data_IF_405292512875
#
_entry.id   IF_405292512875
#
_cell.length_a   1.000
_cell.length_b   1.000
_cell.length_c   1.000
_cell.angle_alpha   90.00
_cell.angle_beta   90.00
_cell.angle_gamma   90.00
#
_symmetry.space_group_name_H-M   'P 1'
#
loop_
_entity.id
_entity.type
_entity.pdbx_description
1 polymer ?
#
# COMPACT_ATOMS: atom_id res chain seq x y z
N UNK A 1 1.38 25.96 -50.45
CA UNK A 1 0.80 25.81 -49.10
C UNK A 1 1.65 27.34 -48.75
N UNK A 2 0.93 28.02 -47.97
CA UNK A 2 1.78 28.95 -47.23
C UNK A 2 1.95 28.77 -45.60
N UNK A 3 3.71 29.66 -45.56
CA UNK A 3 4.20 28.97 -44.65
C UNK A 3 3.67 29.05 -42.71
N UNK A 4 3.04 30.53 -43.20
CA UNK A 4 1.48 31.17 -42.14
C UNK A 4 0.87 29.99 -41.81
N UNK A 5 0.01 29.27 -42.89
CA UNK A 5 -1.33 28.96 -42.40
C UNK A 5 -0.26 26.82 -41.55
N UNK A 6 0.96 26.93 -42.11
CA UNK A 6 1.49 25.51 -41.51
C UNK A 6 1.66 26.05 -40.06
N UNK A 7 2.23 27.55 -39.68
CA UNK A 7 2.45 27.55 -38.28
C UNK A 7 1.24 27.85 -37.72
N UNK A 8 0.08 27.92 -38.17
CA UNK A 8 -1.11 28.25 -37.37
C UNK A 8 -1.83 26.82 -37.12
N UNK A 9 -1.70 25.79 -38.15
CA UNK A 9 -1.98 25.09 -37.91
C UNK A 9 -1.29 23.80 -37.29
N UNK A 10 0.37 24.00 -36.91
CA UNK A 10 1.07 23.71 -35.62
C UNK A 10 0.67 24.21 -34.50
N UNK A 11 0.47 24.96 -34.23
CA UNK A 11 0.01 25.56 -32.87
C UNK A 11 -1.59 25.18 -32.52
N UNK A 12 -2.45 24.88 -33.49
CA UNK A 12 -3.87 24.30 -32.80
C UNK A 12 -3.59 23.12 -32.28
N UNK A 13 -2.70 22.12 -33.48
CA UNK A 13 -2.38 20.97 -33.29
C UNK A 13 -1.91 20.87 -32.14
N UNK A 14 -0.73 21.38 -31.55
CA UNK A 14 0.04 21.36 -30.43
C UNK A 14 -0.84 21.81 -29.33
N UNK A 15 -1.38 22.83 -29.22
CA UNK A 15 -2.54 23.17 -28.66
C UNK A 15 -3.84 22.34 -28.01
N UNK A 16 -4.40 21.77 -28.85
CA UNK A 16 -5.19 20.58 -28.90
C UNK A 16 -4.65 19.18 -28.72
N UNK A 17 -3.79 18.90 -29.07
CA UNK A 17 -2.92 17.68 -28.51
C UNK A 17 -2.40 17.98 -27.47
N UNK A 18 -1.97 18.60 -26.48
CA UNK A 18 -1.58 19.23 -24.91
C UNK A 18 -2.55 19.13 -24.18
N UNK A 19 -3.69 20.02 -24.49
CA UNK A 19 -5.34 20.40 -23.68
C UNK A 19 -6.04 18.97 -23.50
N UNK A 20 -6.12 18.26 -25.01
CA UNK A 20 -6.55 16.72 -24.95
C UNK A 20 -6.35 16.14 -24.58
N UNK A 21 -4.92 15.65 -24.34
CA UNK A 21 -3.92 14.89 -23.10
C UNK A 21 -3.78 15.19 -22.09
N UNK A 22 -4.19 16.50 -21.11
CA UNK A 22 -4.01 16.92 -20.04
C UNK A 22 -5.60 16.54 -19.53
N UNK A 23 -6.60 17.03 -20.10
CA UNK A 23 -8.02 16.56 -20.12
C UNK A 23 -8.08 15.13 -19.92
N UNK A 24 -7.61 13.92 -20.68
CA UNK A 24 -7.53 12.69 -20.32
C UNK A 24 -6.91 11.51 -19.05
N UNK A 25 -5.87 12.73 -18.84
CA UNK A 25 -4.83 12.12 -18.00
C UNK A 25 -5.53 12.11 -16.31
N UNK A 26 -6.12 13.59 -16.62
CA UNK A 26 -6.31 13.88 -15.06
C UNK A 26 -7.64 13.37 -14.81
N UNK A 27 -8.43 12.95 -15.62
CA UNK A 27 -9.80 12.11 -15.45
C UNK A 27 -9.11 10.66 -15.54
N UNK A 28 -8.06 9.66 -15.69
CA UNK A 28 -7.39 8.87 -15.51
C UNK A 28 -6.98 8.74 -14.12
N UNK A 29 -6.62 9.46 -13.58
CA UNK A 29 -5.82 10.13 -12.74
C UNK A 29 -6.61 9.64 -11.30
N UNK A 30 -7.58 10.93 -11.03
CA UNK A 30 -8.83 10.80 -10.60
C UNK A 30 -9.24 9.82 -10.54
N UNK A 31 -9.90 8.69 -11.45
CA UNK A 31 -10.62 7.60 -11.09
C UNK A 31 -9.45 6.58 -10.72
N UNK A 32 -7.98 6.40 -10.53
CA UNK A 32 -7.78 5.54 -10.25
C UNK A 32 -7.45 6.00 -8.71
N UNK A 33 -6.98 7.59 -8.58
CA UNK A 33 -7.38 7.92 -6.97
C UNK A 33 -8.29 7.71 -6.33
N UNK A 34 -9.59 7.99 -6.80
CA UNK A 34 -10.89 7.59 -6.22
C UNK A 34 -10.94 5.91 -5.57
N UNK A 35 -10.37 5.32 -6.74
CA UNK A 35 -10.26 3.57 -6.03
C UNK A 35 -9.49 3.33 -5.33
N UNK A 36 -7.98 3.77 -4.94
CA UNK A 36 -7.07 3.75 -4.37
C UNK A 36 -7.54 4.27 -3.06
N UNK A 37 -8.45 5.55 -2.74
CA UNK A 37 -8.59 6.24 -1.61
C UNK A 37 -10.10 4.90 -0.85
N UNK A 38 -11.00 4.17 -1.75
CA UNK A 38 -11.73 3.04 -1.34
C UNK A 38 -11.24 2.00 -0.73
N UNK A 39 -10.20 1.58 -1.37
CA UNK A 39 -9.27 0.06 -0.49
C UNK A 39 -8.57 0.59 0.33
N UNK A 40 -8.90 0.03 1.69
CA UNK A 40 -7.80 0.21 2.91
C UNK A 40 -6.57 -0.41 2.37
N UNK A 41 -5.44 -0.47 3.01
CA UNK A 41 -4.41 -1.42 3.08
C UNK A 41 -4.57 -2.86 3.63
N UNK A 42 -4.50 -3.60 3.48
CA UNK A 42 -4.51 -4.55 3.93
C UNK A 42 -2.96 -5.55 4.39
N UNK A 43 -2.84 -5.96 5.44
CA UNK A 43 -1.97 -6.94 6.30
C UNK A 43 -2.41 -8.24 6.92
N UNK A 44 -1.59 -9.42 5.99
CA UNK A 44 -1.99 -10.34 6.86
C UNK A 44 -0.94 -10.67 8.17
N UNK A 45 -1.48 -10.78 9.03
CA UNK A 45 -0.36 -11.73 10.19
C UNK A 45 -0.80 -12.80 10.88
N UNK A 46 0.54 -13.39 10.83
CA UNK A 46 0.38 -14.70 10.91
C UNK A 46 1.22 -14.88 12.71
N UNK A 47 0.00 -15.29 13.19
CA UNK A 47 1.07 -15.28 15.07
C UNK A 47 1.25 -16.02 14.88
N UNK A 48 1.12 -17.58 14.14
CA UNK A 48 2.53 -18.40 14.37
C UNK A 48 3.54 -18.47 13.68
N UNK A 49 3.84 -18.12 12.92
CA UNK A 49 5.37 -17.08 12.45
C UNK A 49 5.80 -16.43 13.27
N UNK A 50 5.21 -15.10 13.79
CA UNK A 50 5.82 -14.15 14.72
C UNK A 50 6.43 -14.84 15.65
N UNK A 51 4.96 -15.94 16.30
CA UNK A 51 5.33 -16.69 17.77
C UNK A 51 6.80 -17.42 17.24
N UNK A 52 7.12 -17.97 16.31
CA UNK A 52 8.14 -19.11 16.16
C UNK A 52 9.42 -18.36 16.05
N UNK A 53 9.21 -16.71 15.96
CA UNK A 53 10.67 -15.88 15.57
C UNK A 53 10.92 -15.44 16.92
N UNK A 54 10.11 -16.03 17.69
CA UNK A 54 10.58 -15.48 19.47
C UNK A 54 12.07 -16.49 19.47
N UNK A 55 13.10 -15.75 20.60
CA UNK A 55 14.24 -16.47 21.11
C UNK A 55 14.31 -18.01 21.84
N UNK A 56 15.00 -18.17 21.04
CA UNK A 56 14.33 -19.97 21.71
C UNK A 56 14.94 -20.04 23.34
N UNK A 57 14.30 -19.76 24.33
CA UNK A 57 14.93 -20.10 25.48
C UNK A 57 15.13 -18.60 26.38
N UNK A 58 13.70 -17.51 25.88
CA UNK A 58 13.76 -16.27 26.65
C UNK A 58 12.73 -16.59 27.94
N UNK A 59 12.90 -16.05 28.83
CA UNK A 59 12.78 -16.01 29.66
C UNK A 59 10.96 -15.85 29.44
N UNK A 60 9.86 -16.32 30.65
CA UNK A 60 8.39 -15.82 30.49
C UNK A 60 8.18 -14.25 30.52
N UNK A 61 8.97 -13.70 30.88
CA UNK A 61 8.76 -12.10 31.18
C UNK A 61 8.84 -10.87 29.84
N UNK A 62 10.52 -11.74 29.00
CA UNK A 62 10.92 -11.33 27.98
C UNK A 62 9.80 -11.76 26.78
N UNK A 63 9.24 -12.95 26.57
CA UNK A 63 8.16 -13.17 25.57
C UNK A 63 7.01 -12.65 25.74
N UNK A 64 6.49 -11.99 27.35
CA UNK A 64 5.19 -11.48 27.67
C UNK A 64 6.04 -10.02 26.83
N UNK A 65 6.82 -9.32 27.08
CA UNK A 65 7.65 -8.12 26.43
C UNK A 65 7.22 -8.18 25.16
N UNK A 66 7.55 -8.95 24.42
CA UNK A 66 7.54 -9.26 22.67
C UNK A 66 6.37 -9.66 22.48
N UNK A 67 5.35 -9.66 23.43
CA UNK A 67 4.01 -10.37 22.98
C UNK A 67 2.80 -9.23 22.96
N UNK A 68 3.39 -8.42 23.94
CA UNK A 68 2.79 -6.63 24.47
C UNK A 68 3.47 -5.92 22.90
N UNK A 69 4.42 -6.11 22.59
CA UNK A 69 5.09 -5.63 21.10
C UNK A 69 4.53 -5.55 20.22
N UNK A 70 4.51 -6.94 19.69
CA UNK A 70 3.50 -7.33 19.09
C UNK A 70 2.41 -7.05 18.60
N UNK A 71 1.34 -6.92 20.14
CA UNK A 71 -0.22 -6.23 19.59
C UNK A 71 -0.11 -4.40 19.14
N UNK A 72 1.30 -4.16 20.37
CA UNK A 72 1.27 -2.78 19.84
C UNK A 72 1.58 -2.10 18.59
N UNK A 73 2.03 -3.19 18.03
CA UNK A 73 2.61 -2.98 16.21
C UNK A 73 1.10 -2.97 15.89
N UNK A 74 0.45 -4.03 15.84
CA UNK A 74 -1.01 -4.52 15.33
C UNK A 74 -1.71 -3.21 15.04
N UNK A 75 -1.80 -2.97 16.80
CA UNK A 75 -2.61 -1.81 16.75
C UNK A 75 -2.18 -0.14 16.45
N UNK A 76 -1.61 0.01 16.52
CA UNK A 76 -0.85 1.38 15.80
C UNK A 76 -0.92 1.07 13.93
N UNK A 77 -1.27 -0.05 13.17
CA UNK A 77 -1.33 -0.43 12.06
C UNK A 77 -3.14 -0.20 11.75
N UNK A 78 -3.60 -0.85 12.66
CA UNK A 78 -5.06 -0.45 12.42
C UNK A 78 -5.15 0.97 12.74
N UNK A 79 -4.77 1.53 13.70
CA UNK A 79 -4.68 3.03 13.88
C UNK A 79 -4.53 3.87 12.40
N UNK A 80 -3.46 3.49 11.69
CA UNK A 80 -3.21 4.20 10.49
C UNK A 80 -4.42 3.39 9.16
N UNK A 81 -5.10 2.75 9.46
CA UNK A 81 -6.23 2.73 8.70
C UNK A 81 -6.25 1.59 7.70
N UNK A 82 -5.48 0.92 8.39
CA UNK A 82 -4.98 -1.06 7.69
C UNK A 82 -5.84 -1.87 7.99
N UNK A 83 -6.90 -2.88 7.30
CA UNK A 83 -7.65 -3.76 7.33
C UNK A 83 -6.37 -5.14 7.37
N UNK A 84 -6.47 -5.66 9.03
CA UNK A 84 -5.72 -6.58 9.30
C UNK A 84 -6.46 -7.96 9.13
N UNK A 85 -5.79 -9.09 8.94
CA UNK A 85 -6.40 -10.53 8.70
C UNK A 85 -5.55 -10.73 8.91
N UNK A 86 -6.20 -12.72 10.10
CA UNK A 86 -5.28 -13.56 10.37
C UNK A 86 -4.94 -14.07 9.35
N UNK A 87 -4.19 -14.69 9.46
CA UNK A 87 -3.00 -15.58 8.40
C UNK A 87 -3.69 -16.90 9.02
N UNK A 88 -4.06 -17.42 9.83
CA UNK A 88 -4.78 -18.34 10.49
C UNK A 88 -6.55 -18.80 9.46
N UNK A 89 -6.74 -17.48 9.28
CA UNK A 89 -8.25 -17.29 8.28
C UNK A 89 -8.19 -17.44 7.20
N UNK A 90 -6.67 -17.09 6.23
CA UNK A 90 -6.89 -17.19 4.93
C UNK A 90 -6.23 -18.04 4.54
N UNK A 91 -6.58 -18.44 3.13
CA UNK A 91 -6.39 -19.41 2.29
C UNK A 91 -5.13 -19.46 1.71
N UNK A 92 -4.38 -18.23 1.71
CA UNK A 92 -3.56 -17.96 1.32
C UNK A 92 -3.40 -16.33 0.72
N UNK A 93 -2.26 -15.65 1.19
CA UNK A 93 -1.80 -14.51 0.39
C UNK A 93 -0.33 -14.40 0.05
N UNK A 94 -0.57 -13.25 -1.09
CA UNK A 94 1.28 -13.09 -1.16
C UNK A 94 2.31 -12.98 -0.65
N UNK A 95 3.41 -13.04 -0.40
CA UNK A 95 4.30 -12.95 0.96
C UNK A 95 4.41 -11.08 1.11
N UNK A 96 4.31 -10.57 0.15
CA UNK A 96 4.34 -8.82 0.22
C UNK A 96 3.38 -8.33 1.51
N UNK A 97 1.88 -8.99 1.53
CA UNK A 97 1.23 -8.84 2.29
C UNK A 97 1.35 -8.94 3.80
N UNK A 98 2.53 -9.70 4.19
CA UNK A 98 2.60 -10.59 5.23
C UNK A 98 3.29 -9.37 6.26
N UNK A 99 2.97 -9.63 7.66
CA UNK A 99 3.83 -8.59 8.31
C UNK A 99 5.46 -9.30 8.50
N UNK A 100 6.26 -8.83 7.93
CA UNK A 100 7.20 -9.09 8.63
C UNK A 100 7.68 -9.31 10.15
N UNK A 101 8.25 -10.24 10.32
CA UNK A 101 8.79 -10.52 11.68
C UNK A 101 10.10 -9.49 12.05
N UNK A 102 10.72 -8.88 11.02
CA UNK A 102 11.86 -7.99 11.65
C UNK A 102 10.86 -6.77 12.39
N UNK A 103 9.84 -6.37 11.92
CA UNK A 103 9.29 -5.10 11.83
C UNK A 103 9.11 -5.05 13.38
N UNK A 104 8.66 -6.15 14.14
CA UNK A 104 8.49 -6.63 15.52
C UNK A 104 9.28 -6.67 16.36
N UNK A 105 10.39 -6.90 15.92
CA UNK A 105 11.68 -7.14 17.30
C UNK A 105 12.88 -6.31 16.92
N UNK A 106 12.72 -5.19 15.80
CA UNK A 106 13.22 -4.04 16.52
C UNK A 106 12.63 -2.91 17.96
#
# INVERSE_FOLDING_TARGET
MNFKSILIAALLGAAGGFGGSYYFMVKETAALHDRLALTPPVVVVDFTKIASSYPSGADEAEIEQLMLKTNNAIFKLKEAGYLIIDGAATLGAPEDIYLPSEVILE
#
